data_IF_343113849920
#
_entry.id   IF_343113849920
#
_cell.length_a   1.000
_cell.length_b   1.000
_cell.length_c   1.000
_cell.angle_alpha   90.00
_cell.angle_beta   90.00
_cell.angle_gamma   90.00
#
_symmetry.space_group_name_H-M   'P 1'
#
loop_
_entity.id
_entity.type
_entity.pdbx_description
1 polymer ?
#
# COMPACT_ATOMS: atom_id res chain seq x y z
N UNK A 1 25.07 16.61 -14.88
CA UNK A 1 23.94 17.26 -13.66
C UNK A 1 22.46 17.31 -14.31
N UNK A 2 22.38 18.13 -15.75
CA UNK A 2 21.28 18.85 -16.03
C UNK A 2 20.01 17.67 -15.70
N UNK A 3 20.66 16.21 -16.10
CA UNK A 3 19.39 15.53 -15.55
C UNK A 3 18.76 14.93 -14.26
N UNK A 4 19.97 15.28 -13.79
CA UNK A 4 19.29 15.66 -11.91
C UNK A 4 18.23 16.56 -12.12
N UNK A 5 18.54 17.48 -12.62
CA UNK A 5 18.15 18.80 -12.49
C UNK A 5 16.59 18.61 -13.20
N UNK A 6 16.74 18.06 -14.10
CA UNK A 6 15.36 17.91 -14.88
C UNK A 6 14.56 16.61 -13.61
N UNK A 7 15.05 15.82 -13.42
CA UNK A 7 14.58 14.84 -12.76
C UNK A 7 13.65 15.33 -11.53
N UNK A 8 14.66 16.28 -10.96
CA UNK A 8 14.15 16.73 -9.38
C UNK A 8 13.29 17.72 -9.80
N UNK A 9 12.76 18.55 -10.81
CA UNK A 9 11.86 19.44 -11.43
C UNK A 9 10.59 19.16 -11.27
N UNK A 10 10.62 17.18 -11.62
CA UNK A 10 9.30 16.97 -11.65
C UNK A 10 8.21 17.05 -10.21
N UNK A 11 7.06 17.42 -10.22
CA UNK A 11 6.44 17.11 -9.01
C UNK A 11 6.20 16.01 -8.94
N UNK A 12 6.22 15.77 -7.43
CA UNK A 12 6.03 14.47 -6.67
C UNK A 12 4.43 14.55 -6.31
N UNK A 13 3.84 13.72 -6.20
CA UNK A 13 2.72 13.42 -5.52
C UNK A 13 2.71 12.15 -4.73
N UNK A 14 2.10 12.15 -3.26
CA UNK A 14 1.90 11.19 -2.43
C UNK A 14 0.67 10.01 -2.61
N UNK A 15 1.22 8.99 -2.12
CA UNK A 15 0.48 8.03 -2.68
C UNK A 15 0.30 7.03 -1.52
N UNK A 16 -0.80 6.22 -1.38
CA UNK A 16 -0.75 5.23 -0.78
C UNK A 16 -1.36 4.00 -1.66
N UNK A 17 -0.38 2.99 -1.84
CA UNK A 17 -0.61 1.48 -2.36
C UNK A 17 -0.55 0.86 -1.67
N UNK A 18 -1.76 0.08 -2.36
CA UNK A 18 -2.46 -1.41 -1.72
C UNK A 18 -2.35 -2.64 -2.35
N UNK A 19 -1.22 -3.24 -2.44
CA UNK A 19 -1.31 -4.74 -3.19
C UNK A 19 -1.98 -5.57 -2.43
N UNK A 20 -2.04 -6.80 -3.22
CA UNK A 20 -2.82 -7.91 -2.77
C UNK A 20 -1.59 -9.23 -4.15
N UNK A 21 -0.96 -9.83 -2.66
CA UNK A 21 -0.09 -11.14 -2.98
C UNK A 21 -0.84 -11.95 -2.22
N UNK A 22 -0.42 -13.84 -2.58
CA UNK A 22 -0.64 -14.85 -2.43
C UNK A 22 -0.18 -14.61 -0.87
N UNK A 23 -1.16 -15.16 0.16
CA UNK A 23 -0.60 -15.17 1.45
C UNK A 23 0.26 -16.13 1.59
N UNK A 24 0.10 -17.60 1.03
CA UNK A 24 1.30 -18.60 1.09
C UNK A 24 2.46 -18.43 0.97
N UNK A 25 2.64 -17.58 -0.49
CA UNK A 25 3.84 -17.13 -0.95
C UNK A 25 4.61 -15.91 -0.16
N UNK A 26 3.63 -15.70 0.45
CA UNK A 26 4.35 -13.95 1.23
C UNK A 26 4.94 -15.10 2.18
N UNK A 27 4.25 -15.98 3.03
CA UNK A 27 4.57 -16.79 4.33
C UNK A 27 6.06 -17.52 4.06
N UNK A 28 6.03 -18.23 3.05
CA UNK A 28 6.91 -19.10 2.42
C UNK A 28 8.24 -18.22 1.80
N UNK A 29 8.11 -17.01 1.28
CA UNK A 29 9.54 -16.16 0.86
C UNK A 29 8.72 -14.54 0.75
N UNK A 30 8.77 -14.10 2.08
CA UNK A 30 8.56 -12.96 2.41
C UNK A 30 9.11 -11.48 1.71
N UNK A 31 10.80 -11.89 1.99
CA UNK A 31 11.95 -11.16 1.51
C UNK A 31 11.69 -11.12 -0.18
N UNK A 32 11.24 -12.05 -0.70
CA UNK A 32 11.10 -12.16 -2.59
C UNK A 32 9.93 -11.38 -2.33
N UNK A 33 8.72 -11.75 -1.90
CA UNK A 33 7.65 -11.00 -2.46
C UNK A 33 7.69 -9.49 -2.30
N UNK A 34 8.19 -9.23 -1.22
CA UNK A 34 8.17 -7.37 -0.71
C UNK A 34 8.99 -7.19 -1.74
N UNK A 35 10.45 -7.67 -2.39
CA UNK A 35 11.18 -7.40 -3.79
C UNK A 35 10.49 -6.92 -4.61
N UNK A 36 9.60 -7.93 -4.68
CA UNK A 36 8.89 -8.07 -6.30
C UNK A 36 8.43 -6.69 -6.67
N UNK A 37 7.56 -6.34 -4.98
CA UNK A 37 6.94 -4.74 -4.77
C UNK A 37 7.77 -3.79 -4.79
N UNK A 38 8.64 -3.94 -4.42
CA UNK A 38 10.11 -2.69 -4.27
C UNK A 38 10.11 -2.48 -5.76
N UNK A 39 10.61 -3.48 -6.69
CA UNK A 39 10.93 -3.52 -7.85
C UNK A 39 9.93 -2.49 -8.55
N UNK A 40 8.36 -2.55 -8.29
CA UNK A 40 7.73 -2.25 -9.12
C UNK A 40 7.43 -0.71 -9.07
N UNK A 41 7.33 -0.69 -7.62
CA UNK A 41 7.55 0.83 -7.26
C UNK A 41 9.05 1.72 -7.87
N UNK A 42 10.32 0.98 -7.69
CA UNK A 42 11.83 1.48 -8.08
C UNK A 42 10.96 2.20 -9.88
N UNK A 43 10.75 0.78 -10.38
CA UNK A 43 10.61 1.12 -11.98
C UNK A 43 9.65 2.61 -12.32
N UNK A 44 8.64 2.59 -11.49
CA UNK A 44 7.82 3.82 -11.96
C UNK A 44 8.41 5.27 -10.88
N UNK A 45 9.87 4.83 -11.20
CA UNK A 45 10.39 6.40 -9.94
C UNK A 45 10.20 6.66 -8.68
N UNK A 46 9.18 5.81 -8.10
CA UNK A 46 8.64 5.97 -6.59
C UNK A 46 9.86 5.93 -5.67
N UNK A 47 9.47 6.81 -4.48
CA UNK A 47 10.74 6.66 -3.43
C UNK A 47 9.13 6.16 -2.09
N UNK A 48 10.03 4.88 -1.74
CA UNK A 48 8.85 4.70 -0.29
C UNK A 48 9.27 5.17 0.47
N UNK A 49 8.54 5.80 1.52
CA UNK A 49 8.64 6.43 2.73
C UNK A 49 8.22 5.48 4.03
N UNK A 50 6.71 4.44 3.76
CA UNK A 50 6.80 3.67 4.52
C UNK A 50 6.24 2.52 4.58
N UNK A 51 6.17 0.95 4.52
CA UNK A 51 5.60 -0.18 4.01
C UNK A 51 5.65 -1.01 5.08
N UNK A 52 4.39 -1.94 5.18
CA UNK A 52 4.48 -2.98 5.93
C UNK A 52 3.14 -3.74 5.41
N UNK A 53 3.41 -5.21 5.85
CA UNK A 53 2.23 -5.99 5.18
C UNK A 53 0.87 -5.49 6.61
N UNK A 54 -0.16 -5.31 5.88
CA UNK A 54 -1.54 -4.67 6.63
C UNK A 54 -2.56 -6.08 6.71
N UNK A 55 -3.00 -6.58 6.06
CA UNK A 55 -4.26 -7.45 6.39
C UNK A 55 -3.72 -8.89 5.47
N UNK A 56 -3.70 -10.29 6.41
CA UNK A 56 -3.09 -11.21 6.15
C UNK A 56 -4.97 -12.24 6.32
N UNK A 57 -5.22 -12.63 5.95
CA UNK A 57 -6.36 -13.52 5.82
C UNK A 57 -7.23 -14.06 4.63
N UNK A 58 -8.44 -14.83 4.93
CA UNK A 58 -9.54 -15.35 4.22
C UNK A 58 -10.08 -14.30 3.08
N UNK A 59 -9.90 -14.30 1.77
CA UNK A 59 -10.57 -13.10 1.10
C UNK A 59 -12.07 -13.39 0.88
N UNK A 60 -13.13 -12.38 0.58
CA UNK A 60 -14.39 -12.36 0.77
C UNK A 60 -14.59 -13.60 -0.60
N UNK A 61 -14.13 -13.70 -1.67
CA UNK A 61 -14.31 -14.14 -2.92
C UNK A 61 -12.90 -14.48 -3.30
N UNK A 62 -12.81 -15.75 -3.85
CA UNK A 62 -11.70 -16.07 -4.41
C UNK A 62 -11.55 -15.18 -5.34
N UNK A 63 -10.31 -15.22 -5.37
CA UNK A 63 -9.39 -13.73 -7.01
C UNK A 63 -8.36 -14.25 -7.28
N UNK A 64 -8.45 -15.00 -9.11
CA UNK A 64 -7.63 -15.74 -9.03
C UNK A 64 -6.83 -16.93 -8.70
N UNK A 65 -8.38 -18.05 -8.56
CA UNK A 65 -8.10 -19.17 -7.69
C UNK A 65 -7.49 -19.27 -6.49
N UNK A 66 -7.10 -17.83 -5.66
CA UNK A 66 -6.40 -17.65 -4.51
C UNK A 66 -7.60 -17.10 -3.33
N UNK A 67 -7.96 -18.01 -2.44
CA UNK A 67 -8.65 -18.11 -1.28
C UNK A 67 -8.19 -16.98 -0.40
N UNK A 68 -6.66 -17.05 -0.40
CA UNK A 68 -6.46 -16.06 1.02
C UNK A 68 -5.70 -15.25 0.50
N UNK A 69 -5.10 -13.75 0.99
CA UNK A 69 -4.16 -13.14 0.39
C UNK A 69 -3.75 -11.68 1.23
N UNK A 70 -2.55 -11.66 1.23
CA UNK A 70 -1.91 -10.40 2.23
C UNK A 70 -1.85 -9.58 1.48
N UNK A 71 -2.52 -8.12 2.17
CA UNK A 71 -2.94 -6.77 1.70
C UNK A 71 -1.44 -6.21 1.98
N UNK A 72 -0.17 -6.06 1.35
CA UNK A 72 0.74 -4.84 1.41
C UNK A 72 0.73 -3.70 0.94
N UNK A 73 0.83 -2.86 2.21
CA UNK A 73 0.27 -1.40 2.02
C UNK A 73 1.81 -0.70 2.23
N UNK A 74 1.64 0.45 0.95
CA UNK A 74 3.08 1.06 1.22
C UNK A 74 2.86 3.01 0.83
N UNK A 75 3.29 3.50 1.46
CA UNK A 75 3.49 4.90 1.45
C UNK A 75 4.75 5.31 0.36
N UNK A 76 4.12 6.37 -0.67
CA UNK A 76 5.43 6.35 -1.47
C UNK A 76 5.44 8.01 -1.96
N UNK A 77 6.28 8.84 -2.72
CA UNK A 77 5.81 9.00 -3.69
C UNK A 77 6.49 9.24 -5.14
N UNK A 78 5.67 10.19 -5.68
CA UNK A 78 6.02 9.38 -7.36
C UNK A 78 5.93 10.47 -8.18
N UNK A 79 6.07 10.99 -9.29
CA UNK A 79 5.95 11.51 -10.36
C UNK A 79 4.25 11.43 -11.06
N UNK A 80 3.53 12.66 -11.44
CA UNK A 80 2.52 11.50 -11.56
C UNK A 80 2.46 10.65 -12.86
N UNK A 81 3.46 10.93 -13.56
CA UNK A 81 3.85 10.34 -15.05
C UNK A 81 4.09 8.94 -14.71
N UNK A 82 5.01 8.67 -13.10
CA UNK A 82 4.51 7.18 -12.87
C UNK A 82 3.65 6.25 -12.95
N UNK A 83 2.57 7.06 -12.50
CA UNK A 83 1.23 5.96 -12.76
C UNK A 83 1.17 4.92 -13.73
N UNK A 84 1.04 4.97 -15.11
CA UNK A 84 1.52 4.40 -16.02
C UNK A 84 2.28 3.07 -15.87
N UNK A 85 3.30 3.77 -15.58
CA UNK A 85 4.47 2.44 -15.34
C UNK A 85 3.97 1.65 -13.79
N UNK A 86 3.31 2.41 -13.07
CA UNK A 86 3.46 1.47 -12.04
C UNK A 86 2.18 0.57 -12.24
N UNK A 87 0.91 0.62 -13.09
CA UNK A 87 0.03 -0.01 -13.31
C UNK A 87 0.36 -0.94 -14.71
N UNK A 88 1.26 -1.12 -15.44
CA UNK A 88 1.96 -1.59 -16.32
C UNK A 88 2.37 -2.63 -15.43
N UNK A 89 3.61 -2.40 -14.93
CA UNK A 89 4.23 -3.04 -14.23
C UNK A 89 3.65 -4.18 -13.11
N UNK A 90 2.47 -3.86 -12.64
CA UNK A 90 1.79 -4.76 -11.45
C UNK A 90 1.03 -5.63 -12.30
N UNK A 91 0.35 -5.38 -13.85
CA UNK A 91 -0.34 -6.40 -14.42
C UNK A 91 0.66 -6.65 -14.87
N UNK A 92 2.04 -6.58 -14.91
CA UNK A 92 2.88 -7.62 -15.62
C UNK A 92 3.84 -8.80 -15.03
N UNK A 93 3.49 -8.54 -13.42
CA UNK A 93 4.02 -9.02 -12.40
C UNK A 93 3.05 -10.35 -11.95
N UNK A 94 3.85 -11.44 -11.74
CA UNK A 94 2.72 -12.73 -11.29
C UNK A 94 2.97 -12.66 -9.48
N UNK A 95 3.25 -11.46 -8.98
CA UNK A 95 3.73 -11.77 -7.25
C UNK A 95 2.31 -10.69 -7.01
N UNK A 96 1.94 -9.57 -7.85
CA UNK A 96 0.95 -9.11 -7.18
C UNK A 96 -0.42 -9.66 -8.42
N UNK A 97 -1.32 -9.88 -7.70
CA UNK A 97 -2.29 -10.26 -8.26
C UNK A 97 -3.12 -9.18 -8.43
N UNK A 98 -3.68 -7.96 -7.41
CA UNK A 98 -4.56 -6.88 -7.57
C UNK A 98 -3.63 -5.66 -7.45
N UNK A 99 -3.56 -4.37 -7.40
CA UNK A 99 -3.50 -3.41 -6.94
C UNK A 99 -4.33 -2.08 -6.58
N UNK A 100 -4.37 -1.34 -5.84
CA UNK A 100 -5.12 0.08 -5.92
C UNK A 100 -4.28 0.67 -5.41
N UNK A 101 -4.02 2.06 -6.24
CA UNK A 101 -3.22 3.46 -5.39
C UNK A 101 -4.10 4.46 -5.69
N UNK A 102 -3.71 5.37 -4.19
CA UNK A 102 -4.78 6.65 -4.04
C UNK A 102 -3.51 7.50 -3.64
N UNK A 103 -4.15 8.54 -4.40
CA UNK A 103 -3.39 9.69 -3.89
C UNK A 103 -3.95 10.50 -3.01
N UNK A 104 -3.25 11.21 -2.23
CA UNK A 104 -3.40 11.32 -0.78
C UNK A 104 -3.29 12.91 -0.87
N UNK A 105 -3.62 14.01 -0.12
CA UNK A 105 -3.13 15.54 0.60
C UNK A 105 -1.96 14.88 1.61
N UNK A 106 -1.26 15.97 1.67
CA UNK A 106 -0.26 15.59 2.40
C UNK A 106 -0.31 15.58 3.80
N UNK A 107 -1.46 16.94 4.72
CA UNK A 107 -1.74 15.59 5.88
C UNK A 107 -2.02 14.16 6.23
N UNK A 108 -3.24 13.97 5.01
CA UNK A 108 -3.65 12.65 5.03
C UNK A 108 -2.16 11.30 4.90
N UNK A 109 -1.54 11.84 4.37
CA UNK A 109 -0.14 11.14 3.87
C UNK A 109 0.83 10.91 4.85
N UNK A 110 0.74 12.05 5.84
CA UNK A 110 1.85 11.94 7.04
C UNK A 110 1.08 11.31 8.10
N UNK A 111 -0.31 11.39 8.03
CA UNK A 111 -0.89 10.31 8.96
C UNK A 111 -0.83 8.89 8.78
N UNK A 112 -1.31 8.51 7.78
CA UNK A 112 -0.69 7.20 6.94
C UNK A 112 0.06 6.66 7.54
N UNK A 113 1.56 7.56 7.18
CA UNK A 113 3.04 6.93 7.29
C UNK A 113 3.04 6.82 8.95
N UNK A 114 2.35 7.84 9.66
CA UNK A 114 2.99 7.52 11.24
C UNK A 114 2.03 6.35 11.74
N UNK A 115 1.35 6.12 11.20
CA UNK A 115 0.31 4.70 11.47
C UNK A 115 1.32 3.52 10.65
N UNK A 116 1.73 3.60 9.78
CA UNK A 116 2.34 2.83 9.45
C UNK A 116 3.50 2.23 9.98
N UNK A 117 4.05 3.63 10.58
CA UNK A 117 5.37 3.61 11.06
C UNK A 117 5.96 2.47 12.49
N UNK A 118 4.87 2.22 13.07
CA UNK A 118 4.30 1.51 14.25
C UNK A 118 4.39 2.37 15.44
N UNK A 119 4.24 3.74 15.63
CA UNK A 119 3.73 4.19 16.53
C UNK A 119 2.39 4.51 16.61
N UNK A 120 1.83 4.83 15.55
CA UNK A 120 0.42 5.23 15.78
C UNK A 120 -0.76 3.56 15.75
N UNK A 121 -0.03 2.52 14.76
CA UNK A 121 -0.61 1.50 15.03
C UNK A 121 -0.54 0.02 16.27
N UNK A 122 0.85 0.86 17.18
CA UNK A 122 0.69 0.05 18.38
C UNK A 122 -0.52 0.84 19.21
N UNK A 123 -0.57 1.92 18.96
CA UNK A 123 -1.91 2.49 20.05
C UNK A 123 -3.23 2.20 19.71
N UNK A 124 -2.99 2.21 17.85
CA UNK A 124 -4.85 1.33 17.44
C UNK A 124 -4.56 0.06 17.45
N UNK A 125 -3.97 -0.79 17.90
CA UNK A 125 -4.00 -1.77 17.37
C UNK A 125 -4.51 -2.50 18.87
N UNK A 126 -5.22 -1.84 19.05
CA UNK A 126 -6.56 -1.98 19.98
C UNK A 126 -7.49 -1.66 19.24
N UNK A 127 -7.00 -1.41 18.24
CA UNK A 127 -7.88 -1.54 18.16
C UNK A 127 -8.32 -1.10 17.54
N UNK A 128 -8.00 -1.03 17.55
CA UNK A 128 -9.21 -0.80 16.84
C UNK A 128 -9.56 -0.97 16.46
N UNK A 129 -9.28 -1.14 16.61
CA UNK A 129 -10.29 -0.62 16.22
C UNK A 129 -10.89 -0.80 15.86
N UNK A 130 -10.65 -1.21 16.21
CA UNK A 130 -11.66 -1.10 15.95
C UNK A 130 -12.79 -0.56 16.07
N UNK A 131 -12.54 -0.50 16.11
CA UNK A 131 -13.21 -0.11 16.15
C UNK A 131 -13.70 0.51 15.66
N UNK A 132 -13.29 0.64 15.66
CA UNK A 132 -14.11 1.13 15.80
C UNK A 132 -15.02 1.46 15.09
N UNK A 133 -15.08 0.86 15.85
CA UNK A 133 -15.72 1.33 15.24
C UNK A 133 -16.17 1.67 15.67
N UNK A 134 -16.55 1.48 15.24
CA UNK A 134 -16.94 1.63 15.16
C UNK A 134 -17.82 2.40 15.27
N UNK A 135 -17.97 1.92 15.71
CA UNK A 135 -18.48 2.52 15.41
C UNK A 135 -19.53 3.28 15.49
N UNK A 136 -18.90 3.22 15.40
CA UNK A 136 -19.79 3.18 15.18
C UNK A 136 -20.88 3.86 15.50
N UNK A 137 -20.50 3.10 15.43
CA UNK A 137 -21.35 3.54 15.99
C UNK A 137 -22.63 3.93 15.89
N UNK A 138 -22.36 3.84 15.56
CA UNK A 138 -23.08 4.06 15.96
C UNK A 138 -23.71 4.57 15.92
N UNK A 139 -23.71 4.34 16.24
CA UNK A 139 -24.65 5.07 15.98
C UNK A 139 -25.30 5.30 16.28
N UNK A 140 -25.40 5.21 15.91
CA UNK A 140 -25.77 5.19 15.45
C UNK A 140 -26.65 5.12 15.55
N UNK A 141 -26.86 5.59 15.83
CA UNK A 141 -28.24 5.48 15.31
C UNK A 141 -28.97 5.84 15.39
N UNK A 142 -29.05 5.73 15.10
CA UNK A 142 -29.64 6.51 15.05
C UNK A 142 -30.50 6.70 15.63
N UNK A 143 -30.87 6.25 15.50
CA UNK A 143 -31.22 6.66 15.77
C UNK A 143 -31.92 7.14 16.37
#
# INVERSE_FOLDING_TARGET
MSVTEVESAKKQYSYEGMFLVDSGKFATDPDGVTDAIMAVLKRAGATVVAQRPWQDGKLAYEIEGMKKGLHYIVCFTMPGDGMTVLNRQCKLSETIVRHIVIRHNQSVFDATVAALSGTAAVVAGEDAGEEEASDNADAGSDE
#
